data_IF_554186571325
#
_entry.id   IF_554186571325
#
_cell.length_a   1.000
_cell.length_b   1.000
_cell.length_c   1.000
_cell.angle_alpha   90.00
_cell.angle_beta   90.00
_cell.angle_gamma   90.00
#
_symmetry.space_group_name_H-M   'P 1'
#
loop_
_entity.id
_entity.type
_entity.pdbx_description
1 polymer ?
#
# COMPACT_ATOMS: atom_id res chain seq x y z
N UNK A 1 4.45 -14.82 -23.22
CA UNK A 1 4.79 -15.90 -23.44
C UNK A 1 5.23 -16.32 -21.82
N UNK A 2 4.53 -17.18 -21.59
CA UNK A 2 4.53 -17.57 -20.46
C UNK A 2 6.05 -18.64 -19.77
N UNK A 3 6.61 -17.88 -18.80
CA UNK A 3 7.92 -18.12 -18.11
C UNK A 3 7.35 -19.32 -17.44
N UNK A 4 8.32 -20.41 -18.05
CA UNK A 4 7.99 -21.53 -17.48
C UNK A 4 9.34 -21.60 -15.97
N UNK A 5 8.89 -22.10 -14.64
CA UNK A 5 9.53 -21.88 -13.58
C UNK A 5 10.01 -23.44 -12.90
N UNK A 6 11.64 -23.67 -12.98
CA UNK A 6 12.42 -24.81 -12.49
C UNK A 6 11.98 -25.29 -10.81
N UNK A 7 11.36 -24.39 -10.23
CA UNK A 7 10.90 -25.08 -9.10
C UNK A 7 10.45 -24.01 -7.84
N UNK A 8 9.64 -23.97 -6.53
CA UNK A 8 8.77 -23.43 -5.39
C UNK A 8 9.61 -22.28 -5.18
N UNK A 9 11.24 -21.84 -5.20
CA UNK A 9 11.85 -21.08 -4.73
C UNK A 9 12.16 -20.36 -6.01
N UNK A 10 12.40 -20.36 -7.24
CA UNK A 10 12.58 -19.37 -8.08
C UNK A 10 10.83 -18.91 -8.07
N UNK A 11 10.04 -19.06 -7.92
CA UNK A 11 8.60 -18.54 -8.01
C UNK A 11 8.46 -17.34 -6.97
N UNK A 12 8.75 -18.12 -5.73
CA UNK A 12 9.05 -17.05 -4.75
C UNK A 12 9.81 -15.91 -4.72
N UNK A 13 11.06 -16.22 -5.22
CA UNK A 13 12.01 -15.35 -5.48
C UNK A 13 11.49 -14.06 -6.64
N UNK A 14 11.04 -14.54 -7.53
CA UNK A 14 10.09 -13.88 -8.56
C UNK A 14 9.44 -12.51 -8.29
N UNK A 15 8.47 -13.62 -7.40
CA UNK A 15 7.32 -12.96 -6.55
C UNK A 15 7.50 -11.68 -5.83
N UNK A 16 8.67 -12.28 -4.83
CA UNK A 16 9.34 -11.13 -4.20
C UNK A 16 10.40 -9.74 -4.97
N UNK A 17 10.71 -10.41 -5.85
CA UNK A 17 11.66 -9.38 -6.59
C UNK A 17 9.86 -8.29 -7.41
N UNK A 18 8.95 -8.91 -8.02
CA UNK A 18 7.76 -8.18 -8.32
C UNK A 18 7.11 -7.16 -7.42
N UNK A 19 7.41 -7.95 -6.44
CA UNK A 19 7.11 -6.83 -4.87
C UNK A 19 7.56 -5.81 -4.64
N UNK A 20 8.58 -6.08 -4.60
CA UNK A 20 9.98 -4.81 -3.75
C UNK A 20 10.10 -3.97 -5.13
N UNK A 21 9.95 -4.68 -6.39
CA UNK A 21 9.68 -3.63 -7.74
C UNK A 21 8.36 -2.73 -7.63
N UNK A 22 7.57 -3.29 -7.23
CA UNK A 22 6.00 -2.57 -7.00
C UNK A 22 6.22 -1.27 -5.82
N UNK A 23 6.79 -1.53 -5.16
CA UNK A 23 7.18 -0.69 -3.82
C UNK A 23 7.75 0.59 -4.22
N UNK A 24 8.96 -0.13 -4.95
CA UNK A 24 10.09 1.09 -5.88
C UNK A 24 9.36 2.38 -6.65
N UNK A 25 8.74 1.65 -7.19
CA UNK A 25 7.78 2.20 -8.68
C UNK A 25 6.82 3.34 -7.69
N UNK A 26 6.62 2.80 -6.64
CA UNK A 26 5.31 3.67 -6.14
C UNK A 26 5.72 4.57 -5.34
N UNK A 27 6.83 4.44 -4.90
CA UNK A 27 7.76 5.51 -3.73
C UNK A 27 8.31 6.47 -4.96
N UNK A 28 8.92 5.95 -5.98
CA UNK A 28 9.71 7.11 -6.80
C UNK A 28 8.69 8.08 -7.58
N UNK A 29 7.54 7.30 -7.70
CA UNK A 29 6.56 7.95 -8.74
C UNK A 29 5.81 9.14 -7.52
N UNK A 30 5.49 8.66 -6.39
CA UNK A 30 4.62 9.90 -5.32
C UNK A 30 5.71 10.64 -5.32
N UNK A 31 6.91 10.28 -4.55
CA UNK A 31 8.14 11.33 -4.27
C UNK A 31 8.79 12.44 -5.34
N UNK A 32 8.61 11.32 -6.78
CA UNK A 32 8.81 12.25 -7.97
C UNK A 32 7.52 13.70 -8.07
N UNK A 33 6.68 13.43 -8.00
CA UNK A 33 5.39 14.28 -7.46
C UNK A 33 5.57 14.79 -6.63
N UNK A 34 6.35 14.72 -5.57
CA UNK A 34 6.43 15.78 -3.78
C UNK A 34 7.43 16.92 -4.53
N UNK A 35 8.13 16.38 -4.80
CA UNK A 35 9.54 16.93 -5.36
C UNK A 35 9.00 18.51 -6.18
N UNK A 36 8.47 17.80 -7.63
CA UNK A 36 7.97 18.82 -8.37
C UNK A 36 7.02 19.74 -8.21
N UNK A 37 6.17 19.60 -6.76
CA UNK A 37 5.72 20.62 -6.56
C UNK A 37 5.72 20.82 -5.09
N UNK A 38 6.72 21.03 -4.55
CA UNK A 38 7.62 21.62 -3.78
C UNK A 38 6.38 21.27 -2.34
N UNK A 39 5.86 20.04 -2.37
CA UNK A 39 5.15 19.40 -1.48
C UNK A 39 5.95 19.17 -0.09
N UNK A 40 5.75 19.24 1.34
CA UNK A 40 6.77 19.24 2.15
C UNK A 40 6.07 17.80 2.48
N UNK A 41 6.31 16.75 1.58
CA UNK A 41 5.88 15.53 2.19
C UNK A 41 7.33 14.54 1.81
N UNK A 42 7.28 13.33 2.01
CA UNK A 42 8.68 12.00 1.91
C UNK A 42 8.09 11.24 1.14
N UNK A 43 8.15 10.00 0.59
CA UNK A 43 7.96 8.62 1.13
C UNK A 43 8.92 7.80 1.73
N UNK A 44 9.22 7.01 2.91
CA UNK A 44 10.23 6.28 2.96
C UNK A 44 9.67 4.78 3.20
N UNK A 45 10.73 3.76 2.41
CA UNK A 45 10.33 2.30 2.53
C UNK A 45 10.26 2.19 4.20
N UNK A 46 9.11 0.91 4.32
CA UNK A 46 9.20 0.31 5.42
C UNK A 46 10.22 -1.14 5.66
N UNK A 47 10.87 -1.27 4.76
CA UNK A 47 12.39 -2.36 5.02
C UNK A 47 13.30 -1.48 5.55
N UNK A 48 13.63 -2.08 6.73
CA UNK A 48 14.44 -1.67 7.54
C UNK A 48 14.17 -0.42 8.68
N UNK A 49 13.16 0.38 8.44
CA UNK A 49 12.85 0.87 9.56
C UNK A 49 12.95 0.69 10.79
N UNK A 50 12.99 -0.49 11.24
CA UNK A 50 13.46 -0.52 12.82
C UNK A 50 14.96 0.53 12.78
N UNK A 51 16.24 -0.27 11.99
CA UNK A 51 17.24 -0.04 12.26
C UNK A 51 17.52 1.43 11.34
N UNK A 52 17.31 2.09 10.70
CA UNK A 52 17.43 3.31 9.89
C UNK A 52 16.44 4.48 10.34
N UNK A 53 15.60 4.15 11.11
CA UNK A 53 14.49 5.32 11.29
C UNK A 53 13.58 4.72 12.83
N UNK A 54 14.54 4.49 14.00
CA UNK A 54 13.86 4.10 14.92
C UNK A 54 12.94 4.55 15.72
N UNK A 55 12.98 5.87 15.64
CA UNK A 55 11.53 6.45 16.31
C UNK A 55 10.40 6.45 15.74
N UNK A 56 10.06 6.57 13.87
CA UNK A 56 9.81 6.03 12.84
C UNK A 56 8.99 4.88 13.79
N UNK A 57 9.70 3.84 13.06
CA UNK A 57 9.41 2.72 13.56
C UNK A 57 8.47 2.25 15.26
N UNK A 58 9.48 3.22 16.01
CA UNK A 58 8.91 2.62 17.69
C UNK A 58 7.38 3.49 17.36
N UNK A 59 6.71 4.89 16.76
CA UNK A 59 5.42 4.67 16.72
C UNK A 59 4.51 4.81 15.92
N UNK A 60 5.28 3.49 14.77
CA UNK A 60 4.26 2.31 14.15
C UNK A 60 4.14 1.43 14.36
N UNK A 61 4.39 0.74 15.47
CA UNK A 61 5.14 -0.55 15.71
C UNK A 61 3.65 -1.05 16.85
N UNK A 62 3.84 -1.85 17.16
CA UNK A 62 2.52 -2.33 17.90
C UNK A 62 2.62 -3.19 18.97
N UNK A 63 2.35 -2.12 20.35
CA UNK A 63 2.45 -3.16 21.29
C UNK A 63 1.81 -4.06 21.42
N UNK A 64 2.58 -5.01 22.26
CA UNK A 64 2.54 -6.73 22.36
C UNK A 64 2.66 -7.17 23.89
N UNK A 65 2.81 -7.64 24.55
CA UNK A 65 2.63 -7.77 25.82
C UNK A 65 3.96 -7.79 26.47
N UNK A 66 4.68 -8.45 25.48
CA UNK A 66 6.48 -8.69 25.80
C UNK A 66 6.86 -7.42 24.43
N UNK A 67 7.13 -6.30 24.50
CA UNK A 67 7.42 -5.65 23.31
C UNK A 67 6.78 -4.64 22.29
N UNK A 68 7.15 -5.08 21.12
CA UNK A 68 6.50 -4.09 19.75
C UNK A 68 6.44 -5.14 18.79
N UNK A 69 5.92 -5.20 17.81
CA UNK A 69 5.84 -5.99 16.62
C UNK A 69 5.79 -4.90 15.41
N UNK A 70 6.24 -5.45 14.07
CA UNK A 70 5.70 -4.87 12.85
C UNK A 70 4.83 -4.78 12.54
N UNK A 71 4.36 -4.00 11.61
CA UNK A 71 2.82 -4.35 11.10
C UNK A 71 3.30 -4.28 9.88
N UNK A 72 2.09 -4.28 8.79
CA UNK A 72 2.60 -4.63 7.25
C UNK A 72 2.58 -3.31 6.61
N UNK A 73 4.34 -2.80 7.00
CA UNK A 73 4.26 -1.44 6.62
C UNK A 73 5.38 -1.53 5.23
N UNK A 74 4.64 -1.19 4.45
CA UNK A 74 5.89 -1.63 2.83
C UNK A 74 5.81 -0.12 2.27
N UNK A 75 5.40 1.31 2.39
CA UNK A 75 5.93 2.62 2.16
C UNK A 75 5.17 3.09 3.55
N UNK A 76 5.93 4.31 3.84
CA UNK A 76 5.15 5.76 4.85
C UNK A 76 5.66 6.74 4.33
N UNK A 77 4.56 7.95 4.59
CA UNK A 77 4.59 9.24 4.52
C UNK A 77 4.50 10.08 5.33
N UNK A 78 5.94 10.86 5.64
CA UNK A 78 6.55 11.58 6.55
C UNK A 78 5.96 13.16 6.37
N UNK A 79 5.90 14.14 7.29
CA UNK A 79 6.40 15.32 6.68
C UNK A 79 8.05 15.55 7.23
N UNK A 80 8.41 16.16 5.80
CA UNK A 80 10.15 16.53 5.50
C UNK A 80 10.52 17.41 7.07
N UNK A 81 10.04 18.34 7.81
CA UNK A 81 10.10 18.68 9.17
C UNK A 81 10.23 17.78 10.17
N UNK A 82 9.81 16.47 10.11
CA UNK A 82 8.77 15.68 11.76
C UNK A 82 9.06 14.49 10.60
N UNK A 83 10.22 14.04 10.23
CA UNK A 83 10.16 12.66 9.36
C UNK A 83 10.22 11.50 10.54
N UNK A 84 9.93 11.16 12.00
CA UNK A 84 9.51 10.30 12.79
C UNK A 84 8.00 10.61 13.04
N UNK A 85 7.22 11.11 12.30
CA UNK A 85 5.45 11.34 12.44
C UNK A 85 5.23 10.53 11.58
N UNK A 86 4.18 9.23 11.38
CA UNK A 86 3.98 8.65 10.35
C UNK A 86 2.65 9.32 10.35
N UNK A 87 2.72 9.64 8.55
CA UNK A 87 1.51 10.19 8.15
C UNK A 87 0.38 9.49 7.59
N UNK A 88 1.07 8.60 7.00
CA UNK A 88 0.40 7.72 6.10
C UNK A 88 1.17 6.61 5.87
N UNK A 89 0.34 5.17 5.52
CA UNK A 89 1.23 3.76 4.94
C UNK A 89 0.68 3.45 3.88
N UNK A 90 1.13 3.32 2.74
CA UNK A 90 0.90 2.77 1.48
C UNK A 90 1.47 1.21 1.59
N UNK A 91 0.27 0.58 1.69
CA UNK A 91 0.43 -1.04 1.50
C UNK A 91 0.27 -1.08 -0.20
N UNK A 92 1.51 -1.79 -0.86
CA UNK A 92 2.10 -1.84 -1.79
C UNK A 92 1.66 -3.55 -2.40
N UNK A 93 1.19 -3.84 -2.44
CA UNK A 93 0.73 -5.73 -2.65
C UNK A 93 0.39 -5.67 -4.55
N UNK A 94 1.10 -6.99 -5.30
CA UNK A 94 0.63 -7.46 -6.34
C UNK A 94 -0.39 -8.14 -6.80
N UNK A 95 -0.58 -8.76 -5.37
CA UNK A 95 -1.68 -9.17 -5.70
C UNK A 95 -3.05 -9.01 -4.64
N UNK A 96 -4.10 -9.61 -4.27
CA UNK A 96 -5.16 -9.28 -2.99
C UNK A 96 -4.60 -10.82 -1.98
N UNK A 97 -5.05 -11.89 -2.47
CA UNK A 97 -5.45 -13.04 -1.43
C UNK A 97 -5.17 -12.76 -0.10
N UNK A 98 -4.10 -13.71 0.71
CA UNK A 98 -4.29 -13.71 2.19
C UNK A 98 -3.64 -12.02 2.82
N UNK A 99 -2.96 -11.64 1.81
CA UNK A 99 -2.18 -10.72 2.65
C UNK A 99 -2.91 -9.22 2.21
N UNK A 100 -4.12 -9.33 1.24
CA UNK A 100 -5.21 -7.98 1.77
C UNK A 100 -5.89 -8.72 3.46
N UNK A 101 -6.08 -9.49 3.53
CA UNK A 101 -6.69 -9.58 5.20
C UNK A 101 -5.48 -9.33 5.67
N UNK A 102 -4.19 -9.03 6.41
CA UNK A 102 -3.38 -8.65 7.02
C UNK A 102 -2.84 -7.36 7.17
N UNK A 103 -3.15 -6.38 5.88
CA UNK A 103 -3.29 -5.28 5.67
C UNK A 103 -4.64 -4.64 6.16
N UNK A 104 -5.88 -5.36 6.22
CA UNK A 104 -6.60 -4.55 7.02
C UNK A 104 -6.73 -4.86 8.09
N UNK A 105 -6.06 -6.12 8.70
CA UNK A 105 -5.91 -5.80 10.43
C UNK A 105 -4.82 -4.80 11.01
N UNK A 106 -4.20 -4.56 9.85
CA UNK A 106 -3.19 -3.49 10.50
C UNK A 106 -3.64 -1.98 10.16
N UNK A 107 -4.51 -2.26 9.37
CA UNK A 107 -4.93 -0.57 8.99
C UNK A 107 -5.83 -0.02 9.95
N UNK A 108 -7.07 -1.02 10.71
CA UNK A 108 -7.53 -1.17 11.73
C UNK A 108 -7.10 -0.67 13.18
N UNK A 109 -5.78 -1.15 13.64
CA UNK A 109 -4.85 -1.24 14.90
C UNK A 109 -4.32 0.06 14.58
N UNK A 110 -3.68 0.45 13.28
CA UNK A 110 -3.32 1.83 13.16
C UNK A 110 -4.28 2.91 13.59
N UNK A 111 -5.49 2.65 13.13
CA UNK A 111 -5.86 3.56 13.05
C UNK A 111 -6.56 4.08 14.32
N UNK A 112 -6.39 2.91 15.42
CA UNK A 112 -7.13 3.25 17.12
C UNK A 112 -5.92 3.60 17.31
N UNK A 113 -4.53 3.62 17.23
CA UNK A 113 -3.36 3.26 17.76
C UNK A 113 -2.87 5.05 17.60
N UNK A 114 -3.22 5.67 16.23
CA UNK A 114 -2.51 6.76 15.85
C UNK A 114 -3.39 7.89 15.20
N UNK A 115 -3.85 8.58 15.90
CA UNK A 115 -5.03 9.59 15.11
C UNK A 115 -4.49 9.74 13.70
N UNK A 116 -5.70 10.32 13.18
CA UNK A 116 -5.39 10.21 11.82
C UNK A 116 -4.55 9.75 10.57
N UNK A 117 -4.20 8.25 11.18
CA UNK A 117 -3.15 7.97 10.41
C UNK A 117 -4.16 7.60 8.85
N UNK A 118 -3.40 8.03 7.87
CA UNK A 118 -4.30 7.54 6.73
C UNK A 118 -3.11 6.25 6.24
N UNK A 119 -3.93 5.29 5.72
CA UNK A 119 -3.94 3.98 5.25
C UNK A 119 -4.88 3.57 4.06
N UNK A 120 -3.91 3.71 2.97
CA UNK A 120 -3.85 3.54 1.33
C UNK A 120 -3.45 2.30 1.00
N UNK A 121 -3.92 1.53 -0.16
CA UNK A 121 -3.43 0.53 -0.55
C UNK A 121 -3.06 1.11 -1.95
N UNK A 122 -1.94 -0.11 -2.58
CA UNK A 122 -1.31 0.24 -4.02
C UNK A 122 -1.30 -0.71 -4.98
N UNK A 123 -2.04 -1.13 -5.89
CA UNK A 123 -1.78 -2.44 -6.65
C UNK A 123 -1.53 -2.25 -7.89
N UNK A 124 -1.05 -2.89 -8.71
CA UNK A 124 -1.00 -3.38 -10.27
C UNK A 124 -2.01 -4.01 -10.98
N UNK A 125 -2.92 -4.67 -9.65
CA UNK A 125 -4.55 -5.25 -10.28
C UNK A 125 -3.98 -6.65 -11.47
N UNK A 126 -2.85 -7.64 -10.85
CA UNK A 126 -2.59 -8.29 -11.42
C UNK A 126 -4.04 -9.70 -12.20
N UNK A 127 -5.10 -9.49 -11.38
CA UNK A 127 -6.38 -9.92 -11.96
C UNK A 127 -6.38 -11.26 -11.33
N UNK A 128 -7.33 -11.87 -11.13
CA UNK A 128 -7.49 -13.31 -10.24
C UNK A 128 -6.81 -14.06 -11.46
N UNK A 129 -5.79 -15.02 -10.91
CA UNK A 129 -5.19 -15.98 -11.44
C UNK A 129 -5.80 -17.22 -11.99
N UNK A 130 -7.25 -17.80 -11.34
CA UNK A 130 -7.86 -18.87 -11.51
C UNK A 130 -8.77 -19.09 -12.88
N UNK A 131 -8.44 -17.59 -13.92
CA UNK A 131 -9.48 -17.33 -15.11
C UNK A 131 -8.59 -17.36 -16.08
N UNK A 132 -9.26 -18.07 -17.77
CA UNK A 132 -8.70 -18.03 -18.74
C UNK A 132 -8.40 -16.56 -19.01
N UNK A 133 -9.14 -15.48 -18.47
CA UNK A 133 -8.89 -13.58 -19.12
C UNK A 133 -9.00 -13.59 -17.74
N UNK A 134 -8.31 -12.33 -17.98
CA UNK A 134 -7.71 -11.04 -16.68
C UNK A 134 -9.50 -10.54 -16.39
N UNK A 135 -9.71 -10.69 -15.22
CA UNK A 135 -10.68 -9.92 -14.41
C UNK A 135 -10.08 -9.53 -12.85
N UNK A 136 -10.63 -8.15 -13.14
CA UNK A 136 -9.87 -7.56 -12.03
C UNK A 136 -10.27 -8.10 -10.56
N UNK A 137 -9.66 -8.60 -9.81
CA UNK A 137 -9.82 -8.65 -8.11
C UNK A 137 -10.50 -7.60 -7.32
N UNK A 138 -11.16 -7.00 -7.64
CA UNK A 138 -12.07 -5.41 -6.98
C UNK A 138 -13.73 -5.71 -7.42
N UNK A 139 -13.77 -5.90 -8.85
CA UNK A 139 -14.95 -6.26 -9.72
C UNK A 139 -15.55 -4.43 -9.81
N UNK A 140 -16.63 -4.26 -9.78
CA UNK A 140 -17.08 -2.79 -10.29
C UNK A 140 -17.60 -2.61 -9.05
N UNK A 141 -18.69 -1.36 -9.43
CA UNK A 141 -19.38 -0.29 -8.32
C UNK A 141 -20.64 -1.06 -7.94
N UNK A 142 -21.60 -1.42 -8.50
CA UNK A 142 -22.71 -2.47 -9.12
C UNK A 142 -22.23 -3.65 -8.43
N UNK A 143 -21.00 -4.16 -8.74
CA UNK A 143 -21.01 -5.74 -8.33
C UNK A 143 -19.67 -4.99 -7.60
N UNK A 144 -19.38 -5.02 -6.32
CA UNK A 144 -18.34 -5.02 -5.63
C UNK A 144 -18.05 -6.35 -5.16
N UNK A 145 -16.56 -6.60 -5.04
CA UNK A 145 -16.12 -7.70 -4.99
C UNK A 145 -16.18 -7.87 -2.91
N UNK A 146 -16.33 -8.89 -2.39
CA UNK A 146 -15.92 -9.00 -1.09
C UNK A 146 -14.55 -8.06 -1.06
N UNK A 147 -13.39 -8.01 -1.64
CA UNK A 147 -12.01 -6.92 -1.32
C UNK A 147 -12.53 -5.60 -1.38
N UNK A 148 -13.14 -5.29 -2.46
CA UNK A 148 -13.40 -3.95 -2.53
C UNK A 148 -14.03 -3.02 -1.46
N UNK A 149 -15.47 -4.16 -1.49
CA UNK A 149 -16.49 -3.49 -0.05
C UNK A 149 -15.61 -3.74 1.12
N UNK A 150 -14.55 -4.12 1.44
CA UNK A 150 -13.67 -4.27 2.73
C UNK A 150 -12.99 -3.08 2.51
N UNK A 151 -12.31 -2.79 1.82
CA UNK A 151 -11.35 -1.73 1.33
C UNK A 151 -12.44 -0.21 1.51
N UNK A 152 -13.02 -0.42 1.07
CA UNK A 152 -13.96 1.00 1.10
C UNK A 152 -14.04 0.93 2.45
N UNK A 153 -14.71 -0.02 3.02
CA UNK A 153 -15.06 0.08 4.67
C UNK A 153 -13.61 1.03 5.55
N UNK A 154 -12.52 0.16 5.28
CA UNK A 154 -11.35 0.14 6.10
C UNK A 154 -10.42 1.42 5.55
N UNK A 155 -10.11 1.44 4.42
CA UNK A 155 -9.13 2.00 4.22
C UNK A 155 -9.23 3.33 3.69
N UNK A 156 -8.64 4.26 3.15
CA UNK A 156 -8.80 5.87 2.90
C UNK A 156 -8.88 5.85 1.48
N UNK A 157 -7.83 4.72 0.85
CA UNK A 157 -8.15 4.35 -0.50
C UNK A 157 -7.53 3.82 -1.04
N UNK A 158 -8.06 3.25 -2.37
CA UNK A 158 -7.47 1.85 -3.15
C UNK A 158 -7.35 2.98 -4.85
N UNK A 159 -5.35 2.36 -4.90
CA UNK A 159 -4.53 3.05 -6.19
C UNK A 159 -4.40 1.92 -6.97
N UNK A 160 -4.74 1.78 -8.56
CA UNK A 160 -4.63 0.98 -9.01
C UNK A 160 -4.16 1.04 -10.52
N UNK A 161 -3.03 0.52 -11.09
CA UNK A 161 -2.39 0.88 -11.75
C UNK A 161 -2.61 -0.03 -13.09
N UNK A 162 -4.30 -0.50 -13.46
CA UNK A 162 -5.02 -0.88 -14.43
C UNK A 162 -6.15 -0.14 -15.26
N UNK A 163 -6.15 -0.02 -16.62
CA UNK A 163 -6.50 0.71 -17.38
C UNK A 163 -8.43 0.52 -17.28
N UNK A 164 -8.65 -1.30 -16.91
CA UNK A 164 -10.08 -2.11 -17.48
C UNK A 164 -10.30 -2.42 -15.88
N UNK A 165 -9.68 -1.50 -14.77
CA UNK A 165 -10.16 -1.61 -13.36
C UNK A 165 -11.70 -0.99 -13.41
N UNK A 166 -12.63 -1.34 -12.53
CA UNK A 166 -13.62 -0.34 -12.23
C UNK A 166 -13.29 0.74 -11.14
N UNK A 167 -13.04 2.27 -11.69
CA UNK A 167 -13.12 2.97 -10.18
C UNK A 167 -14.29 3.97 -9.83
N UNK A 168 -14.06 4.11 -8.79
CA UNK A 168 -15.22 4.74 -8.32
C UNK A 168 -15.62 4.85 -6.39
N UNK A 169 -15.87 5.49 -5.76
CA UNK A 169 -15.70 5.59 -4.33
C UNK A 169 -14.50 5.57 -4.28
N UNK A 170 -13.76 4.95 -3.53
CA UNK A 170 -12.39 4.78 -2.79
C UNK A 170 -11.29 3.76 -3.99
N UNK A 171 -12.20 3.40 -4.45
CA UNK A 171 -11.27 2.72 -5.31
C UNK A 171 -11.03 3.89 -6.52
N UNK A 172 -9.72 3.98 -7.13
CA UNK A 172 -8.60 5.42 -8.01
C UNK A 172 -8.08 4.44 -8.50
N UNK A 173 -7.30 5.47 -9.62
CA UNK A 173 -6.43 5.82 -10.70
C UNK A 173 -4.84 5.56 -9.79
N UNK A 174 -4.22 5.20 -10.25
CA UNK A 174 -2.56 5.07 -9.11
C UNK A 174 -2.16 6.38 -9.57
N UNK A 175 -2.36 7.32 -10.68
CA UNK A 175 -2.04 8.44 -10.67
C UNK A 175 -2.41 9.81 -10.38
N UNK A 176 -3.68 9.28 -9.11
CA UNK A 176 -4.39 10.11 -8.62
C UNK A 176 -3.81 10.02 -7.01
N UNK A 177 -3.21 9.01 -6.44
CA UNK A 177 -2.29 8.69 -5.29
C UNK A 177 -1.81 10.04 -4.72
N UNK A 178 -0.73 10.66 -5.61
CA UNK A 178 -0.07 11.61 -4.74
C UNK A 178 -0.54 12.95 -4.88
N UNK A 179 -1.45 13.63 -5.38
CA UNK A 179 -2.70 14.95 -4.96
C UNK A 179 -3.41 14.22 -4.10
N UNK A 180 -4.43 12.92 -3.77
CA UNK A 180 -4.98 12.42 -2.95
C UNK A 180 -4.25 12.66 -1.26
N UNK A 181 -3.13 11.97 -1.29
CA UNK A 181 -2.07 12.13 -0.18
C UNK A 181 -2.10 13.63 0.38
N UNK A 182 -1.52 14.20 -0.93
CA UNK A 182 -1.36 16.16 -0.27
C UNK A 182 -2.84 16.55 0.53
N UNK A 183 -3.89 16.52 -0.03
CA UNK A 183 -5.52 17.01 0.15
C UNK A 183 -5.68 15.96 1.60
N UNK A 184 -5.20 14.80 1.75
CA UNK A 184 -5.37 14.20 2.95
C UNK A 184 -4.30 14.47 4.41
N UNK A 185 -3.21 14.74 3.94
CA UNK A 185 -2.25 15.14 4.71
C UNK A 185 -2.04 16.02 5.02
N UNK A 186 -1.95 16.83 4.32
CA UNK A 186 -1.54 19.06 4.19
C UNK A 186 -2.86 19.65 3.90
N UNK A 187 -3.95 18.98 2.99
CA UNK A 187 -4.39 20.03 2.62
C UNK A 187 -6.08 20.35 4.05
#
# INVERSE_FOLDING_TARGET
>A
MSKEYSGIEDRQSYVSTSGKNWEIVVMDFVNDYFSKNSIPLNVIRGRGLKNKHKELWNNLAIPVKDGKVEGDVDLVVVHTEKPHIPLAVISCKTSLHGRFSETLFYAVVWKQMIPKIVVVFATPDKGRQSKKQWQSEWGTQEKPTKDRALAEKYLDGVYIRHDSSSYGGKIKKLEELPSDLKKMLIG
#
